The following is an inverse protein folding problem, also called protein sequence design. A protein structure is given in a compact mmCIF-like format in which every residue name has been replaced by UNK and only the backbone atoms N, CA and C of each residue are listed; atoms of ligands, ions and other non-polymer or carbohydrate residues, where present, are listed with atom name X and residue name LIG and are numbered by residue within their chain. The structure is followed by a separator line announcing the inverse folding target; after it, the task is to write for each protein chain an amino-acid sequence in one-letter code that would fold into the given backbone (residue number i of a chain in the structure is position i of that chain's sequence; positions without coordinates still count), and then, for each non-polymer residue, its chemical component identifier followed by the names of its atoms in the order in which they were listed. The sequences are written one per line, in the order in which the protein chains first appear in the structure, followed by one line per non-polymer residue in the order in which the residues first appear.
data_IF_776515494872
#
_entry.id   IF_776515494872
#
_cell.length_a   1.000
_cell.length_b   1.000
_cell.length_c   1.000
_cell.angle_alpha   90.00
_cell.angle_beta   90.00
_cell.angle_gamma   90.00
#
_symmetry.space_group_name_H-M   'P 1'
#
loop_
_entity.id
_entity.type
_entity.pdbx_description
1 polymer ?
#
# COMPACT_ATOMS: atom_id res chain seq x y z
N UNK A 1 2.66 14.35 -9.66
CA UNK A 1 1.34 14.50 -8.95
C UNK A 1 0.49 15.54 -9.59
N UNK A 2 -0.19 15.41 -10.05
CA UNK A 2 -1.79 15.95 -10.86
C UNK A 2 -3.23 16.20 -10.56
N UNK A 3 -3.96 17.35 -10.18
CA UNK A 3 -5.21 16.98 -9.15
C UNK A 3 -5.94 17.60 -10.35
N UNK A 4 -6.58 16.29 -10.74
CA UNK A 4 -7.79 16.37 -11.99
C UNK A 4 -9.24 16.62 -11.23
N UNK A 5 -9.90 17.68 -12.14
CA UNK A 5 -11.34 17.48 -11.22
C UNK A 5 -12.45 16.02 -12.23
N UNK A 6 -13.41 15.78 -11.46
CA UNK A 6 -14.41 15.03 -11.89
C UNK A 6 -15.11 15.39 -13.58
N UNK A 7 -15.06 14.59 -14.17
CA UNK A 7 -15.97 14.83 -15.24
C UNK A 7 -17.34 15.27 -15.57
N UNK A 8 -18.15 14.77 -14.47
CA UNK A 8 -19.54 14.93 -14.41
C UNK A 8 -19.70 16.03 -12.96
N UNK A 9 -18.60 16.18 -12.11
CA UNK A 9 -18.96 17.36 -10.75
C UNK A 9 -17.23 18.14 -10.85
N UNK A 10 -17.37 19.17 -10.83
CA UNK A 10 -16.12 19.76 -10.71
C UNK A 10 -15.72 20.19 -9.88
N UNK A 11 -16.50 19.83 -8.46
CA UNK A 11 -16.27 19.63 -7.16
C UNK A 11 -15.23 18.75 -6.95
N UNK A 12 -15.55 17.62 -7.33
CA UNK A 12 -15.09 16.61 -6.77
C UNK A 12 -13.60 16.38 -7.64
N UNK A 13 -12.37 16.18 -7.02
CA UNK A 13 -10.89 16.20 -7.53
C UNK A 13 -10.73 14.72 -7.22
N UNK A 14 -9.96 13.74 -8.45
CA UNK A 14 -8.93 13.24 -8.32
C UNK A 14 -7.41 13.59 -8.01
N UNK A 15 -6.45 12.62 -7.33
CA UNK A 15 -5.27 12.90 -7.83
C UNK A 15 -4.68 12.00 -8.19
N UNK A 16 -4.14 12.21 -9.39
CA UNK A 16 -3.39 11.26 -10.01
C UNK A 16 -2.07 11.37 -10.11
N UNK A 17 -1.14 10.55 -10.18
CA UNK A 17 0.18 10.26 -10.42
C UNK A 17 0.58 10.36 -11.56
N UNK A 18 1.94 11.34 -11.90
CA UNK A 18 2.36 11.41 -12.92
C UNK A 18 3.33 10.25 -13.27
N UNK A 19 3.18 10.60 -14.35
CA UNK A 19 4.41 9.05 -14.74
C UNK A 19 5.83 9.31 -14.23
N UNK A 20 6.31 10.04 -14.05
CA UNK A 20 7.75 10.17 -12.52
C UNK A 20 7.33 9.89 -11.73
N UNK A 21 5.72 10.02 -11.00
CA UNK A 21 5.50 9.54 -10.12
C UNK A 21 5.10 8.00 -9.76
N UNK A 22 4.55 7.41 -10.79
CA UNK A 22 4.80 5.76 -11.24
C UNK A 22 5.50 5.20 -11.22
N UNK A 23 6.40 5.73 -11.78
CA UNK A 23 8.20 5.60 -11.73
C UNK A 23 8.98 4.97 -10.32
N UNK A 24 8.44 6.12 -9.58
CA UNK A 24 8.93 6.67 -8.42
C UNK A 24 8.27 6.11 -7.45
N UNK A 25 7.01 5.33 -7.13
CA UNK A 25 5.82 4.11 -6.78
C UNK A 25 7.02 3.30 -7.01
N UNK A 26 6.75 2.62 -7.98
CA UNK A 26 7.52 1.29 -8.45
C UNK A 26 8.97 0.97 -7.76
N UNK A 27 9.51 1.88 -8.00
CA UNK A 27 10.85 1.34 -7.45
C UNK A 27 10.98 1.37 -5.72
N UNK A 28 10.10 2.66 -5.41
CA UNK A 28 10.21 2.77 -3.98
C UNK A 28 9.36 0.84 -3.84
N UNK A 29 8.40 0.59 -4.07
CA UNK A 29 7.89 -0.61 -3.60
C UNK A 29 8.49 -1.85 -3.79
N UNK A 30 9.32 -2.27 -5.01
CA UNK A 30 10.55 -2.72 -5.30
C UNK A 30 11.45 -3.00 -4.35
N UNK A 31 11.82 -1.81 -3.39
CA UNK A 31 12.86 -1.42 -2.98
C UNK A 31 12.31 -1.97 -1.20
N UNK A 32 11.43 -1.68 -1.35
CA UNK A 32 10.05 -1.80 0.35
C UNK A 32 10.56 -3.48 -0.06
N UNK A 33 9.74 -4.24 -1.11
CA UNK A 33 9.38 -5.60 -1.13
C UNK A 33 10.79 -6.57 -0.60
N UNK A 34 11.56 -6.05 -0.86
CA UNK A 34 13.38 -6.36 -0.99
C UNK A 34 13.78 -6.53 0.82
N UNK A 35 13.35 -4.87 0.93
CA UNK A 35 13.59 -5.05 2.42
C UNK A 35 12.69 -6.06 3.65
N UNK A 36 11.55 -6.10 2.92
CA UNK A 36 10.38 -6.92 3.58
C UNK A 36 10.75 -8.59 3.83
N UNK A 37 10.94 -9.17 2.23
CA UNK A 37 12.00 -10.24 1.88
C UNK A 37 13.16 -10.80 3.22
N UNK A 38 13.75 -9.89 3.05
CA UNK A 38 14.98 -10.03 4.04
C UNK A 38 14.97 -9.78 5.35
N UNK A 39 13.82 -9.14 5.91
CA UNK A 39 13.58 -8.74 7.36
C UNK A 39 12.89 -10.18 7.74
N UNK A 40 11.96 -10.76 6.75
CA UNK A 40 11.12 -11.95 6.84
C UNK A 40 11.20 -13.38 6.77
N UNK A 41 12.50 -13.15 5.72
CA UNK A 41 13.47 -14.62 5.34
C UNK A 41 13.24 -15.43 6.25
N UNK A 42 12.98 -15.65 7.71
CA UNK A 42 13.45 -16.57 8.56
C UNK A 42 11.84 -17.25 9.46
N UNK A 43 10.70 -16.28 9.02
CA UNK A 43 9.41 -16.85 8.91
C UNK A 43 9.17 -18.19 7.73
N UNK A 44 8.31 -19.12 8.33
CA UNK A 44 7.92 -20.00 7.19
C UNK A 44 6.45 -19.14 7.00
N UNK A 45 5.98 -19.89 5.51
CA UNK A 45 4.85 -19.27 5.05
C UNK A 45 3.26 -19.06 6.16
N UNK A 46 3.44 -20.40 6.89
CA UNK A 46 2.33 -20.42 7.94
C UNK A 46 2.32 -19.48 8.70
N UNK A 47 3.55 -19.20 9.57
CA UNK A 47 3.88 -17.93 10.67
C UNK A 47 3.68 -17.00 10.05
N UNK A 48 3.98 -16.84 8.43
CA UNK A 48 3.43 -15.32 8.04
C UNK A 48 2.19 -15.30 7.59
N UNK A 49 1.50 -15.97 7.18
CA UNK A 49 -0.14 -16.35 7.58
C UNK A 49 -0.72 -15.72 8.74
N UNK A 50 -0.39 -16.63 10.08
CA UNK A 50 -0.96 -16.08 11.09
C UNK A 50 -0.46 -15.10 11.72
N UNK A 51 0.42 -14.12 11.74
CA UNK A 51 0.70 -12.51 11.56
C UNK A 51 0.27 -11.96 11.12
N UNK A 52 -0.05 -11.94 9.37
CA UNK A 52 -0.79 -11.01 8.66
C UNK A 52 -2.74 -11.14 9.01
N UNK A 53 -2.98 -12.43 9.52
CA UNK A 53 -4.30 -12.39 10.09
C UNK A 53 -4.38 -11.76 11.34
N UNK A 54 -3.42 -11.68 12.21
CA UNK A 54 -3.16 -11.15 13.35
C UNK A 54 -3.66 -9.64 13.21
N UNK A 55 -2.40 -9.06 12.31
CA UNK A 55 -2.59 -7.71 11.91
C UNK A 55 -3.89 -7.48 11.55
N UNK A 56 -4.51 -8.13 10.76
CA UNK A 56 -6.14 -7.56 9.88
C UNK A 56 -7.33 -7.72 11.26
N UNK A 57 -6.59 -8.57 12.16
CA UNK A 57 -8.05 -8.37 13.51
C UNK A 57 -7.31 -7.34 14.19
N UNK A 58 -6.43 -6.73 14.19
CA UNK A 58 -6.14 -5.18 14.94
C UNK A 58 -5.85 -4.22 13.96
N UNK A 59 -6.43 -4.35 13.19
CA UNK A 59 -6.51 -3.01 12.01
C UNK A 59 -7.89 -3.10 12.59
N UNK A 60 -8.52 -4.06 12.36
CA UNK A 60 -10.04 -3.68 12.27
C UNK A 60 -10.71 -3.41 13.72
N UNK A 61 -9.65 -3.73 14.79
CA UNK A 61 -10.50 -3.19 15.66
C UNK A 61 -10.04 -1.79 16.24
N UNK A 62 -9.22 -1.59 15.37
CA UNK A 62 -8.43 0.21 15.88
C UNK A 62 -9.17 1.32 14.62
N UNK A 63 -9.32 0.68 13.45
CA UNK A 63 -9.86 1.69 12.46
C UNK A 63 -11.60 1.39 12.27
N UNK A 64 -11.87 0.52 12.96
CA UNK A 64 -13.68 -0.05 12.98
C UNK A 64 -14.53 0.54 12.04
N UNK A 65 -14.73 0.26 10.53
CA UNK A 65 -15.67 -0.26 9.97
C UNK A 65 -16.86 -0.80 11.05
#
# INVERSE_FOLDING_TARGET
MTKRADLKDKRVHFVELSPSGIELMDESSARLEQLIAGRFAHLNPEETAEVTQALDLLSEMLLGE
#
